data_IF_820989041186
#
_entry.id   IF_820989041186
#
_cell.length_a   1.000
_cell.length_b   1.000
_cell.length_c   1.000
_cell.angle_alpha   90.00
_cell.angle_beta   90.00
_cell.angle_gamma   90.00
#
_symmetry.space_group_name_H-M   'P 1'
#
loop_
_entity.id
_entity.type
_entity.pdbx_description
1 polymer ?
#
# COMPACT_ATOMS: atom_id res chain seq x y z
N UNK A 1 0.72 -33.89 3.69
CA UNK A 1 0.05 -33.34 3.14
C UNK A 1 -0.76 -33.11 2.03
N UNK A 2 0.21 -33.43 1.04
CA UNK A 2 -0.63 -32.61 -0.08
C UNK A 2 -1.50 -33.79 -0.58
N UNK A 3 -1.62 -34.82 -0.50
CA UNK A 3 -2.43 -36.36 -0.49
C UNK A 3 -3.55 -36.08 0.42
N UNK A 4 -3.61 -35.36 1.96
CA UNK A 4 -4.54 -35.22 2.87
C UNK A 4 -5.46 -34.40 1.57
N UNK A 5 -4.75 -33.25 1.39
CA UNK A 5 -5.33 -32.15 0.31
C UNK A 5 -6.08 -32.68 -0.67
N UNK A 6 -5.02 -33.35 -1.12
CA UNK A 6 -6.09 -33.74 -2.72
C UNK A 6 -7.02 -34.67 -2.74
N UNK A 7 -6.88 -36.01 -1.94
CA UNK A 7 -7.77 -36.88 -1.99
C UNK A 7 -9.05 -36.87 -0.28
N UNK A 8 -8.56 -35.96 0.30
CA UNK A 8 -9.83 -35.71 1.51
C UNK A 8 -10.13 -34.06 1.22
N UNK A 9 -9.46 -33.33 1.68
CA UNK A 9 -9.79 -31.78 2.10
C UNK A 9 -10.50 -30.81 0.94
N UNK A 10 -10.30 -31.65 -0.92
CA UNK A 10 -10.70 -31.26 -1.85
C UNK A 10 -12.40 -31.12 -1.99
N UNK A 11 -12.54 -32.49 -1.45
CA UNK A 11 -13.70 -33.32 -1.40
C UNK A 11 -14.98 -32.30 -0.17
N UNK A 12 -14.19 -32.18 0.58
CA UNK A 12 -15.11 -31.24 1.79
C UNK A 12 -14.65 -29.59 1.45
N UNK A 13 -14.74 -28.99 0.89
CA UNK A 13 -14.95 -27.84 0.32
C UNK A 13 -15.90 -26.87 0.38
N UNK A 14 -16.39 -25.68 0.48
CA UNK A 14 -17.49 -25.27 0.87
C UNK A 14 -17.80 -25.09 -0.84
N UNK A 15 -19.05 -24.88 -1.09
CA UNK A 15 -19.73 -24.33 -1.90
C UNK A 15 -19.40 -22.96 -2.79
N UNK A 16 -19.48 -21.80 -1.92
CA UNK A 16 -20.06 -20.80 -1.34
C UNK A 16 -18.45 -20.03 -1.12
N UNK A 17 -18.24 -18.49 -1.71
CA UNK A 17 -17.36 -18.28 -1.34
C UNK A 17 -17.61 -17.36 -0.06
N UNK A 18 -16.82 -16.13 0.65
CA UNK A 18 -16.59 -15.56 1.73
C UNK A 18 -16.96 -16.28 3.15
N UNK A 19 -16.87 -15.51 4.42
CA UNK A 19 -16.89 -16.34 5.94
C UNK A 19 -18.64 -16.10 5.94
N UNK A 20 -19.23 -15.57 5.11
CA UNK A 20 -20.86 -15.54 5.56
C UNK A 20 -21.29 -16.79 5.38
N UNK A 21 -20.74 -18.12 4.55
CA UNK A 21 -21.11 -19.46 4.52
C UNK A 21 -20.57 -20.13 5.91
N UNK A 22 -19.79 -19.44 6.85
CA UNK A 22 -19.27 -20.51 7.67
C UNK A 22 -20.69 -19.91 8.88
N UNK A 23 -20.40 -21.52 9.28
CA UNK A 23 -21.46 -21.14 10.85
C UNK A 23 -20.90 -19.96 11.80
N UNK A 24 -21.83 -19.08 12.16
CA UNK A 24 -21.24 -18.00 12.55
C UNK A 24 -20.49 -16.72 11.98
N UNK A 25 -20.48 -16.81 10.65
CA UNK A 25 -19.90 -16.08 9.79
C UNK A 25 -19.97 -14.42 9.97
N UNK A 26 -20.97 -14.39 9.50
CA UNK A 26 -21.23 -12.80 10.17
C UNK A 26 -21.06 -12.29 10.87
N UNK A 27 -21.21 -12.80 12.71
CA UNK A 27 -20.57 -12.38 13.37
C UNK A 27 -18.87 -12.47 13.50
N UNK A 28 -18.26 -13.04 13.00
CA UNK A 28 -16.54 -13.40 12.76
C UNK A 28 -16.34 -12.14 11.72
N UNK A 29 -17.19 -11.80 10.53
CA UNK A 29 -16.85 -11.23 9.68
C UNK A 29 -17.00 -9.35 10.63
N UNK A 30 -18.16 -8.84 11.80
CA UNK A 30 -18.05 -8.00 12.36
C UNK A 30 -16.94 -8.14 12.93
N UNK A 31 -16.99 -9.07 13.63
CA UNK A 31 -15.35 -8.94 14.87
C UNK A 31 -14.21 -8.51 14.21
N UNK A 32 -14.21 -9.06 12.79
CA UNK A 32 -12.87 -9.02 12.25
C UNK A 32 -13.06 -7.24 11.70
N UNK A 33 -14.20 -6.61 11.59
CA UNK A 33 -14.18 -4.98 11.13
C UNK A 33 -13.90 -4.39 12.23
N UNK A 34 -14.68 -4.83 13.82
CA UNK A 34 -14.17 -4.09 14.85
C UNK A 34 -12.48 -4.16 15.09
N UNK A 35 -11.90 -5.55 14.59
CA UNK A 35 -11.00 -5.77 15.16
C UNK A 35 -9.55 -4.52 14.54
N UNK A 36 -9.96 -4.78 12.95
CA UNK A 36 -9.13 -3.57 11.99
C UNK A 36 -9.32 -2.29 12.27
N UNK A 37 -10.76 -1.85 12.10
CA UNK A 37 -11.20 -0.52 12.26
C UNK A 37 -10.95 0.35 13.29
N UNK A 38 -11.04 -0.63 14.75
CA UNK A 38 -11.27 -0.07 15.83
C UNK A 38 -12.60 1.00 15.87
N UNK A 39 -13.47 0.82 14.60
CA UNK A 39 -14.85 1.81 15.12
C UNK A 39 -15.73 0.50 14.86
N UNK A 40 -16.87 0.83 15.73
CA UNK A 40 -18.14 -0.04 15.52
C UNK A 40 -19.51 0.48 14.10
N UNK A 41 -18.42 0.28 13.19
CA UNK A 41 -18.95 -0.23 11.52
C UNK A 41 -19.70 -1.30 11.58
N UNK A 42 -20.54 -1.07 11.00
CA UNK A 42 -21.52 -2.32 9.93
C UNK A 42 -21.06 -2.56 8.63
N UNK A 43 -20.78 -3.84 8.55
CA UNK A 43 -20.43 -4.33 7.15
C UNK A 43 -21.29 -3.38 5.67
N UNK A 44 -22.44 -3.40 5.55
CA UNK A 44 -23.25 -2.53 5.12
C UNK A 44 -22.78 -1.06 5.00
N UNK A 45 -22.29 -0.01 6.26
CA UNK A 45 -21.61 0.89 5.80
C UNK A 45 -20.49 1.23 5.32
N UNK A 46 -19.53 0.20 5.50
CA UNK A 46 -18.03 -0.03 4.93
C UNK A 46 -18.49 0.05 3.74
N UNK A 47 -19.23 -0.92 3.17
CA UNK A 47 -20.03 -1.18 1.53
C UNK A 47 -20.27 -0.05 0.96
N UNK A 48 -21.06 0.83 1.44
CA UNK A 48 -21.66 1.86 0.75
C UNK A 48 -20.66 2.90 0.43
N UNK A 49 -19.49 3.07 1.55
CA UNK A 49 -18.95 4.34 1.85
C UNK A 49 -17.77 3.89 0.54
N UNK A 50 -17.25 2.35 0.20
CA UNK A 50 -16.73 1.91 -0.46
C UNK A 50 -17.38 1.96 -1.79
N UNK A 51 -18.81 2.30 -2.31
CA UNK A 51 -19.55 2.16 -3.47
C UNK A 51 -19.24 3.71 -3.58
N UNK A 52 -19.94 4.88 -2.88
CA UNK A 52 -19.51 6.68 -2.46
C UNK A 52 -18.26 6.92 -3.38
N UNK A 53 -16.90 6.20 -2.19
CA UNK A 53 -15.35 6.67 -2.54
C UNK A 53 -15.36 6.17 -4.55
N UNK A 54 -15.81 4.77 -4.44
CA UNK A 54 -15.56 4.58 -6.59
C UNK A 54 -16.26 5.27 -7.15
N UNK A 55 -17.25 5.98 -6.88
CA UNK A 55 -17.89 7.41 -7.99
C UNK A 55 -16.87 8.29 -7.56
N UNK A 56 -16.73 8.85 -6.58
CA UNK A 56 -16.08 9.67 -6.76
C UNK A 56 -14.49 10.09 -7.30
N UNK A 57 -14.05 9.00 -6.96
CA UNK A 57 -12.87 8.83 -7.68
C UNK A 57 -12.56 8.67 -8.90
N UNK A 58 -13.71 7.76 -9.68
CA UNK A 58 -14.31 7.47 -10.95
C UNK A 58 -14.29 9.15 -11.47
N UNK A 59 -15.04 9.67 -11.14
CA UNK A 59 -15.18 10.79 -11.37
C UNK A 59 -14.49 11.83 -11.66
N UNK A 60 -13.21 12.21 -10.51
CA UNK A 60 -11.80 12.52 -10.79
C UNK A 60 -10.76 12.42 -11.97
N UNK A 61 -10.95 11.22 -11.74
CA UNK A 61 -9.95 10.23 -13.14
C UNK A 61 -10.07 10.77 -14.49
N UNK A 62 -12.03 10.76 -14.97
CA UNK A 62 -12.24 11.37 -15.96
C UNK A 62 -12.12 12.49 -16.50
N UNK A 63 -11.86 13.61 -15.21
CA UNK A 63 -11.32 15.08 -14.99
C UNK A 63 -10.28 15.04 -16.01
N UNK A 64 -9.12 14.09 -15.07
CA UNK A 64 -7.65 13.93 -15.68
C UNK A 64 -7.85 13.80 -17.08
N UNK A 65 -8.29 12.48 -17.43
CA UNK A 65 -8.54 12.60 -18.94
C UNK A 65 -8.92 13.37 -19.91
N UNK A 66 -10.52 13.99 -19.24
CA UNK A 66 -10.44 15.53 -20.39
C UNK A 66 -9.22 16.38 -20.24
N UNK A 67 -8.40 16.58 -19.24
CA UNK A 67 -7.47 17.84 -19.33
C UNK A 67 -5.88 16.73 -20.09
N UNK A 68 -5.63 16.03 -20.46
CA UNK A 68 -5.15 14.89 -21.34
C UNK A 68 -5.57 14.54 -22.66
N UNK A 69 -6.87 14.97 -22.85
CA UNK A 69 -7.30 14.86 -24.05
C UNK A 69 -7.74 13.26 -24.56
N UNK A 70 -7.72 12.58 -23.46
CA UNK A 70 -8.31 11.27 -23.53
C UNK A 70 -9.28 10.55 -23.01
N UNK A 71 -9.91 9.72 -24.13
CA UNK A 71 -11.01 9.60 -24.40
C UNK A 71 -11.70 8.00 -24.73
N UNK A 72 -12.74 7.85 -23.48
CA UNK A 72 -12.91 5.98 -23.85
C UNK A 72 -13.32 6.33 -22.41
N UNK A 73 -13.61 4.79 -21.86
CA UNK A 73 -13.47 4.04 -20.90
C UNK A 73 -12.78 4.09 -19.66
N UNK A 74 -12.94 3.75 -18.38
CA UNK A 74 -11.63 4.23 -17.58
C UNK A 74 -10.57 3.09 -17.33
N UNK A 75 -11.46 1.66 -17.99
CA UNK A 75 -10.61 0.64 -18.46
C UNK A 75 -9.84 0.75 -19.54
N UNK A 76 -10.39 1.40 -20.67
CA UNK A 76 -9.82 1.35 -22.29
C UNK A 76 -8.54 2.53 -22.13
N UNK A 77 -8.75 3.39 -21.41
CA UNK A 77 -7.52 4.67 -21.16
C UNK A 77 -6.61 3.72 -20.14
N UNK A 78 -6.82 3.27 -19.23
CA UNK A 78 -5.75 2.52 -18.42
C UNK A 78 -5.31 1.53 -19.28
N UNK A 79 -5.52 0.66 -19.70
CA UNK A 79 -5.04 -0.66 -20.87
C UNK A 79 -4.33 0.29 -21.74
N UNK A 80 -4.91 1.36 -22.48
CA UNK A 80 -3.85 2.30 -23.28
C UNK A 80 -2.64 2.86 -22.88
N UNK A 81 -2.67 3.08 -21.50
CA UNK A 81 -1.24 4.14 -20.92
C UNK A 81 -0.67 2.84 -20.48
N UNK A 82 -1.20 1.78 -19.60
CA UNK A 82 -0.22 1.01 -19.31
C UNK A 82 0.84 0.01 -20.01
N UNK A 83 0.33 0.33 -21.18
CA UNK A 83 1.31 -0.53 -22.52
C UNK A 83 2.13 0.28 -23.67
N UNK A 84 1.87 1.71 -22.99
CA UNK A 84 2.65 2.94 -23.85
C UNK A 84 4.26 3.02 -23.12
N UNK A 85 5.19 2.61 -24.48
CA UNK A 85 6.21 2.57 -24.24
C UNK A 85 7.07 3.88 -23.67
N UNK A 86 6.46 4.44 -23.47
CA UNK A 86 6.71 6.11 -22.81
C UNK A 86 6.76 5.85 -21.13
N UNK A 87 6.02 5.34 -20.46
CA UNK A 87 5.68 4.93 -19.50
C UNK A 87 6.77 3.65 -18.82
N UNK A 88 7.21 2.96 -19.37
CA UNK A 88 8.00 1.75 -19.47
C UNK A 88 9.52 2.02 -19.29
N UNK A 89 10.02 1.33 -18.14
CA UNK A 89 11.60 1.47 -18.22
C UNK A 89 11.94 0.33 -18.90
N UNK A 90 13.86 0.35 -19.49
CA UNK A 90 13.84 -0.82 -20.02
C UNK A 90 14.78 -2.12 -19.43
N UNK A 91 14.76 -1.74 -17.90
CA UNK A 91 15.48 -2.86 -16.56
C UNK A 91 15.37 -2.32 -15.79
N UNK A 92 15.20 -3.67 -14.59
CA UNK A 92 14.99 -3.65 -13.13
C UNK A 92 16.10 -2.50 -12.34
N UNK A 93 17.44 -1.98 -13.24
CA UNK A 93 18.26 -0.80 -12.49
C UNK A 93 17.77 0.09 -12.69
N UNK A 94 17.32 0.63 -13.75
CA UNK A 94 16.53 1.74 -14.31
C UNK A 94 14.94 2.28 -13.32
N UNK A 95 14.61 1.22 -13.18
CA UNK A 95 13.25 1.48 -12.26
C UNK A 95 13.58 1.38 -10.63
N UNK A 96 14.73 0.87 -10.43
CA UNK A 96 15.58 1.25 -8.78
C UNK A 96 16.27 2.59 -8.70
N UNK A 97 16.87 2.87 -9.40
CA UNK A 97 17.00 4.11 -9.82
C UNK A 97 15.72 5.33 -9.45
N UNK A 98 15.22 4.86 -10.55
CA UNK A 98 13.89 6.28 -10.29
C UNK A 98 13.14 5.73 -9.33
N UNK A 99 12.80 4.85 -8.34
CA UNK A 99 12.83 5.19 -7.39
C UNK A 99 13.42 5.83 -6.31
N UNK A 100 14.40 5.43 -6.28
CA UNK A 100 15.35 5.90 -5.39
C UNK A 100 15.38 7.30 -5.60
N UNK A 101 15.68 7.89 -7.22
CA UNK A 101 15.22 9.54 -7.48
C UNK A 101 13.73 10.22 -7.07
N UNK A 102 12.83 9.80 -6.78
CA UNK A 102 11.67 9.81 -6.47
C UNK A 102 11.72 9.84 -5.10
N UNK A 103 11.93 9.11 -4.34
CA UNK A 103 12.01 8.84 -2.78
C UNK A 103 13.30 10.06 -2.30
N UNK A 104 13.99 10.16 -2.77
CA UNK A 104 15.74 11.04 -1.85
C UNK A 104 15.35 12.17 -2.77
N UNK A 105 15.41 12.00 -3.90
CA UNK A 105 15.78 13.59 -4.90
C UNK A 105 14.45 14.80 -4.74
N UNK A 106 13.14 14.02 -4.94
CA UNK A 106 11.76 14.86 -5.18
C UNK A 106 10.98 14.75 -4.00
N UNK A 107 11.06 13.77 -2.89
CA UNK A 107 9.73 13.22 -1.67
C UNK A 107 10.26 14.10 -0.80
N UNK A 108 11.66 13.25 -0.26
CA UNK A 108 12.57 13.71 0.95
C UNK A 108 12.39 15.56 1.40
N UNK A 109 13.05 16.15 0.43
CA UNK A 109 13.31 17.55 0.54
C UNK A 109 11.90 18.21 0.87
N UNK A 110 10.96 17.71 0.16
CA UNK A 110 9.62 18.24 0.99
C UNK A 110 8.90 18.10 2.26
N UNK A 111 9.07 17.32 2.22
CA UNK A 111 8.86 16.13 3.97
C UNK A 111 8.62 17.65 4.83
N UNK A 112 10.08 18.80 5.20
CA UNK A 112 9.74 19.25 6.52
C UNK A 112 8.95 20.74 6.22
N UNK A 113 8.46 20.71 4.90
CA UNK A 113 7.20 21.65 4.19
C UNK A 113 6.05 21.11 5.25
N UNK A 114 5.67 19.89 5.38
CA UNK A 114 4.20 19.76 6.25
C UNK A 114 5.00 18.28 7.76
N UNK A 115 5.81 17.85 7.69
CA UNK A 115 6.11 17.19 8.85
C UNK A 115 7.23 18.01 9.74
N UNK A 116 7.20 18.09 11.36
CA UNK A 116 8.49 18.31 12.14
C UNK A 116 9.46 17.06 12.96
N UNK A 117 10.01 17.48 13.24
CA UNK A 117 10.73 16.73 14.24
C UNK A 117 11.04 15.04 13.58
N UNK A 118 11.47 15.10 11.98
CA UNK A 118 11.86 14.14 11.11
C UNK A 118 12.94 13.18 12.13
N UNK A 119 12.44 12.48 11.94
CA UNK A 119 13.63 11.04 12.42
C UNK A 119 14.57 10.76 11.87
N UNK A 120 15.85 10.45 12.16
CA UNK A 120 16.70 10.60 11.14
C UNK A 120 16.98 9.00 11.05
N UNK A 121 15.86 7.96 10.71
CA UNK A 121 16.26 6.58 10.62
C UNK A 121 16.49 6.75 8.97
N UNK A 122 17.47 5.60 8.99
CA UNK A 122 17.72 5.22 7.31
C UNK A 122 16.79 4.20 7.05
N UNK A 123 16.90 4.76 5.12
CA UNK A 123 16.04 4.40 4.04
C UNK A 123 16.98 3.40 3.03
N UNK A 124 16.35 2.52 2.57
CA UNK A 124 17.33 1.54 1.60
C UNK A 124 15.98 1.48 0.22
N UNK A 125 16.47 1.46 -0.89
CA UNK A 125 15.45 0.92 -2.12
C UNK A 125 15.81 -0.57 -2.27
N UNK A 126 15.45 -1.61 -2.08
CA UNK A 126 16.28 -3.01 -2.67
C UNK A 126 15.24 -3.56 -3.39
N UNK A 127 15.35 -4.65 -4.63
CA UNK A 127 14.72 -5.56 -5.01
C UNK A 127 13.94 -6.29 -4.37
N UNK A 128 12.77 -6.87 -4.49
CA UNK A 128 12.41 -7.98 -3.65
C UNK A 128 12.79 -9.26 -4.13
N UNK A 129 12.93 -9.96 -2.91
CA UNK A 129 13.26 -11.84 -3.30
C UNK A 129 12.07 -12.49 -3.78
N UNK A 130 11.36 -12.16 -3.30
CA UNK A 130 9.70 -12.80 -4.28
C UNK A 130 9.46 -12.13 -5.27
N UNK A 131 8.37 -12.87 -5.99
CA UNK A 131 7.25 -12.09 -6.42
C UNK A 131 6.22 -12.04 -6.18
N UNK A 132 5.66 -10.93 -5.60
CA UNK A 132 4.37 -10.57 -5.25
C UNK A 132 3.61 -9.44 -5.43
N UNK A 133 3.50 -8.44 -4.11
CA UNK A 133 2.72 -7.09 -4.60
C UNK A 133 3.87 -6.64 -5.59
N UNK A 134 3.33 -4.82 -5.78
CA UNK A 134 4.57 -3.93 -6.64
C UNK A 134 5.21 -3.30 -5.63
N UNK A 135 5.29 -3.36 -4.03
CA UNK A 135 6.57 -3.42 -3.47
C UNK A 135 5.98 -2.95 -2.04
N UNK A 136 7.26 -3.57 -0.84
CA UNK A 136 6.45 -3.59 0.45
C UNK A 136 7.53 -3.20 1.32
N UNK A 137 7.39 -2.35 2.50
CA UNK A 137 8.41 -1.92 3.64
C UNK A 137 8.66 -2.82 4.47
N UNK A 138 10.18 -2.66 4.83
CA UNK A 138 10.53 -3.31 5.81
C UNK A 138 11.13 -2.30 6.76
N UNK A 139 10.73 -2.72 8.36
CA UNK A 139 10.69 -1.72 9.36
C UNK A 139 12.33 -1.78 9.81
N UNK A 140 13.21 -0.83 9.91
CA UNK A 140 14.61 -0.43 10.98
C UNK A 140 14.36 -1.77 11.93
N UNK A 141 15.44 -2.44 11.92
CA UNK A 141 15.98 -3.02 13.23
C UNK A 141 15.24 -2.62 14.79
N UNK A 142 15.28 -2.94 15.71
CA UNK A 142 15.34 -2.21 16.68
C UNK A 142 16.02 -1.79 17.34
N UNK A 143 17.43 -2.34 17.08
CA UNK A 143 18.93 -1.87 17.32
C UNK A 143 19.31 -1.41 16.80
N UNK A 144 18.93 -0.93 15.40
CA UNK A 144 19.31 -0.43 14.51
C UNK A 144 20.65 -0.96 13.35
N UNK A 145 20.78 -1.92 13.19
CA UNK A 145 21.57 -2.94 12.28
C UNK A 145 21.39 -3.29 10.93
N UNK A 146 19.88 -3.21 10.73
CA UNK A 146 18.93 -2.70 9.58
C UNK A 146 18.45 -1.63 8.99
N UNK A 147 18.73 -0.76 7.82
CA UNK A 147 17.81 0.19 8.30
C UNK A 147 16.48 -0.21 7.50
N UNK A 148 15.34 0.48 7.57
CA UNK A 148 14.24 0.80 6.66
C UNK A 148 14.43 0.00 5.19
N UNK A 149 13.69 -0.63 4.72
CA UNK A 149 14.37 -1.18 3.58
C UNK A 149 12.48 -1.30 2.28
N UNK A 150 12.65 -0.06 1.56
CA UNK A 150 11.74 -0.19 0.39
C UNK A 150 11.91 -1.44 -0.60
N UNK A 151 11.20 -2.46 -0.74
CA UNK A 151 11.42 -3.55 -1.17
C UNK A 151 10.36 -3.27 -3.01
N UNK A 152 10.95 -3.05 -4.06
CA UNK A 152 10.61 -2.87 -4.99
C UNK A 152 10.21 -4.25 -5.95
N UNK A 153 9.21 -4.68 -6.48
CA UNK A 153 8.78 -5.87 -7.28
C UNK A 153 9.65 -5.70 -8.47
N UNK A 154 10.25 -6.13 -9.27
CA UNK A 154 11.47 -5.81 -10.46
C UNK A 154 11.17 -7.83 -11.24
N UNK A 155 10.14 -8.09 -11.40
CA UNK A 155 9.96 -9.51 -12.01
C UNK A 155 9.44 -9.25 -12.60
N UNK A 156 8.43 -8.29 -13.20
CA UNK A 156 7.52 -7.99 -14.53
C UNK A 156 7.76 -6.38 -14.61
N UNK A 157 9.38 -5.94 -15.01
CA UNK A 157 9.78 -4.67 -15.32
C UNK A 157 8.91 -3.82 -16.18
N UNK A 158 8.49 -4.65 -17.39
CA UNK A 158 7.38 -4.73 -18.67
C UNK A 158 6.12 -4.57 -18.57
N UNK A 159 5.76 -4.94 -16.99
CA UNK A 159 4.38 -4.54 -15.84
C UNK A 159 4.42 -3.28 -15.11
N UNK A 160 5.28 -2.49 -15.26
CA UNK A 160 5.57 -1.49 -13.93
C UNK A 160 5.66 -0.15 -14.72
N UNK A 161 4.76 -0.04 -15.06
CA UNK A 161 4.44 1.21 -15.76
C UNK A 161 4.83 2.76 -14.52
N UNK A 162 5.59 3.42 -14.91
CA UNK A 162 5.96 4.97 -14.01
C UNK A 162 5.20 6.04 -13.21
N UNK A 163 3.82 5.71 -14.05
CA UNK A 163 3.22 6.85 -13.50
C UNK A 163 2.85 6.26 -11.64
N UNK A 164 2.63 5.16 -11.60
CA UNK A 164 2.16 4.53 -10.31
C UNK A 164 3.42 5.01 -9.36
N UNK A 165 4.52 5.08 -9.43
CA UNK A 165 5.95 5.04 -9.16
C UNK A 165 6.00 5.97 -7.99
N UNK A 166 5.33 7.44 -7.93
CA UNK A 166 5.23 8.44 -6.92
C UNK A 166 4.55 8.10 -6.04
N UNK A 167 3.32 7.38 -6.18
CA UNK A 167 2.22 6.72 -5.21
C UNK A 167 2.95 5.90 -4.32
N UNK A 168 3.44 4.73 -5.13
CA UNK A 168 3.82 3.46 -4.42
C UNK A 168 5.11 4.16 -3.59
N UNK A 169 5.75 5.26 -4.04
CA UNK A 169 7.16 5.93 -2.98
C UNK A 169 6.43 6.55 -1.96
N UNK A 170 5.17 6.53 -2.48
CA UNK A 170 4.83 7.90 -0.88
C UNK A 170 4.32 7.06 -0.23
N UNK A 171 3.41 5.93 -0.60
CA UNK A 171 2.78 5.09 0.85
C UNK A 171 4.12 3.99 1.42
N UNK A 172 4.67 3.54 0.65
CA UNK A 172 5.96 2.36 1.44
C UNK A 172 6.84 3.12 1.52
N UNK A 173 7.73 3.95 1.25
CA UNK A 173 8.95 5.14 2.08
C UNK A 173 8.33 6.65 2.49
N UNK A 174 8.22 7.40 1.80
CA UNK A 174 8.42 8.75 2.24
C UNK A 174 6.91 9.69 1.95
N UNK A 175 6.07 10.03 2.61
CA UNK A 175 5.91 10.12 4.02
C UNK A 175 5.44 9.13 4.52
N UNK A 176 4.92 7.58 3.88
CA UNK A 176 4.29 6.57 4.65
C UNK A 176 4.94 5.71 5.50
N UNK A 177 4.81 4.53 5.17
CA UNK A 177 5.04 3.29 6.24
C UNK A 177 6.43 4.09 6.97
N UNK A 178 7.53 4.12 5.83
CA UNK A 178 8.82 4.34 6.19
C UNK A 178 9.03 5.59 7.57
N UNK A 179 8.66 6.69 7.44
CA UNK A 179 8.08 8.02 8.20
C UNK A 179 7.28 7.73 9.53
N UNK A 180 6.12 6.75 9.27
CA UNK A 180 5.31 6.55 10.26
C UNK A 180 5.67 5.77 11.57
N UNK A 181 6.51 4.71 10.98
CA UNK A 181 6.88 3.34 11.58
C UNK A 181 8.69 3.95 11.96
N UNK A 182 8.94 4.77 11.20
CA UNK A 182 10.55 5.79 12.09
C UNK A 182 9.72 6.77 13.11
N UNK A 183 8.86 7.40 13.65
CA UNK A 183 7.98 8.20 14.23
C UNK A 183 7.87 6.78 15.68
N UNK A 184 7.45 6.17 15.31
CA UNK A 184 6.66 5.17 16.02
C UNK A 184 7.85 4.61 16.77
N UNK A 185 9.38 4.42 16.15
CA UNK A 185 11.15 3.41 16.80
C UNK A 185 11.20 4.41 17.69
N UNK A 186 11.24 5.76 17.61
CA UNK A 186 12.24 6.32 18.16
C UNK A 186 10.74 7.94 19.53
N UNK A 187 9.76 6.47 19.60
CA UNK A 187 8.51 7.72 20.47
C UNK A 187 9.19 6.66 21.82
N UNK A 188 8.86 7.24 22.60
CA UNK A 188 8.77 7.04 24.46
C UNK A 188 7.46 6.52 24.86
N UNK A 189 7.47 5.12 24.26
CA UNK A 189 6.01 4.39 24.80
C UNK A 189 6.89 2.99 24.91
N UNK A 190 5.68 2.16 25.26
CA UNK A 190 6.38 0.96 25.95
C UNK A 190 6.13 -0.12 24.60
N UNK A 191 7.18 -0.91 24.73
CA UNK A 191 7.68 -1.81 23.33
C UNK A 191 6.83 -2.66 22.76
N UNK A 192 5.72 -3.12 23.21
CA UNK A 192 4.43 -3.82 22.50
C UNK A 192 3.71 -2.88 21.75
N UNK A 193 3.93 -1.47 21.50
CA UNK A 193 3.17 -0.43 20.58
C UNK A 193 4.37 0.12 19.51
N UNK A 194 5.44 -0.05 20.12
CA UNK A 194 6.44 0.37 18.94
C UNK A 194 7.25 -1.15 17.46
N UNK A 195 6.51 -2.93 18.23
CA UNK A 195 6.35 -3.42 17.73
C UNK A 195 5.58 -3.90 16.83
N UNK A 196 5.55 -4.61 15.81
CA UNK A 196 4.11 -5.32 14.97
C UNK A 196 4.40 -7.03 15.55
N UNK A 197 4.00 -7.77 16.41
CA UNK A 197 4.09 -9.23 16.70
C UNK A 197 3.63 -10.12 15.38
N UNK A 198 2.46 -9.78 15.05
CA UNK A 198 1.95 -10.57 14.25
C UNK A 198 1.58 -9.93 12.57
N UNK A 199 2.53 -10.31 11.37
CA UNK A 199 2.80 -9.69 10.01
C UNK A 199 1.17 -10.47 9.12
N UNK A 200 0.20 -11.56 9.72
CA UNK A 200 -0.21 -12.21 8.96
C UNK A 200 -1.83 -11.50 8.71
N UNK A 201 -1.96 -11.02 9.56
CA UNK A 201 -3.45 -9.84 9.20
C UNK A 201 -4.52 -11.28 9.81
N UNK A 202 -3.42 -11.83 10.49
CA UNK A 202 -5.00 -13.21 10.99
C UNK A 202 -5.66 -12.79 12.28
N UNK A 203 -7.02 -12.75 12.50
CA UNK A 203 -7.30 -12.61 13.54
C UNK A 203 -7.82 -14.11 14.55
N UNK A 204 -7.63 -13.93 16.05
CA UNK A 204 -6.76 -13.09 16.68
C UNK A 204 -5.64 -12.96 16.44
N UNK A 205 -4.51 -11.76 16.91
CA UNK A 205 -3.31 -12.09 16.85
C UNK A 205 -2.68 -11.62 18.77
N UNK A 206 -1.89 -11.61 18.81
CA UNK A 206 -1.08 -11.77 20.36
C UNK A 206 -1.53 -10.33 21.07
N UNK A 207 -0.98 -9.25 19.73
CA UNK A 207 -1.17 -7.88 19.89
C UNK A 207 -1.72 -7.23 18.98
N UNK A 208 -2.98 -5.91 19.11
CA UNK A 208 -3.71 -5.43 18.28
C UNK A 208 -3.06 -4.68 17.08
N UNK A 209 -3.64 -5.51 15.93
CA UNK A 209 -3.36 -4.90 14.52
C UNK A 209 -4.44 -3.79 14.19
N UNK A 210 -3.26 -2.28 14.03
CA UNK A 210 -4.11 -1.59 14.09
C UNK A 210 -4.10 -0.87 12.32
N UNK A 211 -4.54 -2.11 11.57
CA UNK A 211 -4.22 -1.97 9.86
C UNK A 211 -5.11 -0.60 9.38
N UNK A 212 -6.04 0.04 9.93
CA UNK A 212 -6.58 1.22 9.48
C UNK A 212 -5.90 2.45 9.53
N UNK A 213 -4.77 2.40 10.58
CA UNK A 213 -3.94 3.37 11.06
C UNK A 213 -2.65 3.29 10.46
N UNK A 214 -2.08 2.07 10.12
CA UNK A 214 -0.92 1.70 9.25
C UNK A 214 -1.23 1.95 7.61
N UNK A 215 -2.68 1.18 7.11
CA UNK A 215 -2.50 1.29 5.84
C UNK A 215 -3.54 2.56 5.70
N UNK A 216 -4.40 3.46 6.25
CA UNK A 216 -4.93 4.46 6.35
C UNK A 216 -3.59 5.88 6.60
N UNK A 217 -2.90 5.83 7.14
CA UNK A 217 -1.53 6.76 6.93
C UNK A 217 -0.83 6.46 5.82
N UNK A 218 -0.67 5.44 5.09
CA UNK A 218 0.05 5.08 3.94
C UNK A 218 -0.81 5.84 2.81
N UNK A 219 -2.29 5.36 2.61
CA UNK A 219 -2.95 5.71 1.89
C UNK A 219 -3.13 7.48 1.85
N UNK A 220 -3.07 8.05 3.17
CA UNK A 220 -3.60 9.57 3.25
C UNK A 220 -1.76 10.22 2.87
N UNK A 221 -1.12 9.28 2.96
CA UNK A 221 0.04 9.94 2.77
C UNK A 221 -0.03 10.33 1.17
N UNK A 222 -0.48 9.01 0.25
CA UNK A 222 -0.37 9.44 -1.45
C UNK A 222 -1.16 10.61 -1.38
N UNK A 223 -2.37 11.31 -0.66
CA UNK A 223 -2.78 12.17 -0.95
C UNK A 223 -2.32 13.59 -0.45
N UNK A 224 -0.48 13.16 0.00
CA UNK A 224 -0.13 14.37 0.08
C UNK A 224 0.73 15.31 -0.87
N UNK A 225 1.35 14.16 -1.81
CA UNK A 225 1.77 14.45 -2.82
C UNK A 225 1.23 15.32 -3.78
N UNK A 226 0.18 15.89 -3.87
CA UNK A 226 -0.24 17.06 -4.38
C UNK A 226 0.37 18.26 -3.71
N UNK A 227 0.24 18.16 -2.04
CA UNK A 227 0.62 19.53 -1.35
C UNK A 227 2.23 19.80 -1.11
N UNK A 228 2.93 18.42 -1.53
CA UNK A 228 4.89 18.42 -1.20
C UNK A 228 4.70 19.01 -2.82
N UNK A 229 3.91 18.87 -3.59
CA UNK A 229 3.78 19.53 -5.15
C UNK A 229 5.19 18.52 -6.01
N UNK A 230 5.34 16.77 -5.35
CA UNK A 230 5.80 15.93 -5.96
C UNK A 230 5.46 15.42 -7.38
N UNK A 231 4.23 15.61 -7.66
CA UNK A 231 3.96 15.10 -8.82
C UNK A 231 3.89 15.68 -10.37
N UNK A 232 4.56 15.47 -11.38
CA UNK A 232 5.00 16.11 -12.21
C UNK A 232 4.60 16.22 -13.42
N UNK A 233 3.26 15.59 -13.65
CA UNK A 233 2.40 15.43 -14.58
C UNK A 233 0.98 15.04 -14.12
N UNK A 234 -0.08 15.50 -15.02
CA UNK A 234 -1.33 14.92 -15.38
C UNK A 234 -1.39 13.19 -14.98
N UNK A 235 -0.37 12.44 -15.63
CA UNK A 235 -0.37 11.04 -14.94
C UNK A 235 -0.03 10.39 -14.16
N UNK A 236 1.07 10.86 -13.30
CA UNK A 236 1.10 10.78 -11.88
C UNK A 236 -0.19 11.09 -10.68
N UNK A 237 -0.89 11.37 -11.40
CA UNK A 237 -1.91 12.01 -10.55
C UNK A 237 -3.52 11.10 -10.40
#
# INVERSE_FOLDING_TARGET
MKDYIQNTYMKHLRQAFGVNVWTHGNEFYEACLKWHLSLPLKPEEVHQKGIDEVHRISSEIQKIFKRLNLTGTTKEVFDLIKNDPKFLLNSTDAILEEYKDIIFKRIQPNLPKLFKNLPNLPLEVRPSLTDGPGGTYQQVSPDGSRPGIFYANLFHPDESPTFNFVDLALHEALPGHHLQLSYQGVANIPLFRTTGVDWTYMVPTAFPSYTAYIEGWALYAESLGEEMGVFKNDYER
#
